data_IF_417368946785
#
_entry.id   IF_417368946785
#
_cell.length_a   1.000
_cell.length_b   1.000
_cell.length_c   1.000
_cell.angle_alpha   90.00
_cell.angle_beta   90.00
_cell.angle_gamma   90.00
#
_symmetry.space_group_name_H-M   'P 1'
#
loop_
_entity.id
_entity.type
_entity.pdbx_description
1 polymer ?
#
# COMPACT_ATOMS: atom_id res chain seq x y z
N UNK A 1 21.05 -0.75 -10.92
CA UNK A 1 20.08 -0.26 -12.04
C UNK A 1 19.88 -1.28 -13.53
N UNK A 2 20.99 -1.97 -13.34
CA UNK A 2 20.94 -3.49 -13.89
C UNK A 2 19.44 -4.12 -13.93
N UNK A 3 19.06 -4.75 -12.67
CA UNK A 3 17.94 -5.56 -12.52
C UNK A 3 16.59 -4.36 -13.47
N UNK A 4 16.59 -3.22 -13.12
CA UNK A 4 15.25 -2.51 -13.73
C UNK A 4 15.63 -2.35 -15.19
N UNK A 5 16.68 -2.13 -15.67
CA UNK A 5 16.83 -1.81 -17.45
C UNK A 5 16.75 -3.54 -17.77
N UNK A 6 17.27 -4.54 -17.23
CA UNK A 6 17.22 -6.13 -17.67
C UNK A 6 15.22 -6.62 -17.95
N UNK A 7 14.83 -6.04 -16.72
CA UNK A 7 13.20 -5.92 -17.11
C UNK A 7 12.47 -5.30 -17.72
N UNK A 8 13.03 -4.21 -18.36
CA UNK A 8 12.44 -3.14 -19.19
C UNK A 8 11.63 -2.25 -18.56
N UNK A 9 11.96 -2.24 -17.23
CA UNK A 9 11.12 -1.18 -16.07
C UNK A 9 12.16 0.48 -16.34
N UNK A 10 11.67 1.28 -16.76
CA UNK A 10 12.27 2.61 -16.71
C UNK A 10 12.02 3.21 -15.58
N UNK A 11 12.79 3.29 -14.36
CA UNK A 11 13.19 3.94 -13.28
C UNK A 11 12.68 5.52 -13.21
N UNK A 12 11.67 6.24 -13.27
CA UNK A 12 11.66 7.62 -12.51
C UNK A 12 11.90 8.36 -11.07
N UNK A 13 12.90 8.96 -10.35
CA UNK A 13 12.96 9.44 -9.50
C UNK A 13 12.64 11.07 -9.31
N UNK A 14 11.53 11.14 -8.10
CA UNK A 14 11.23 12.19 -7.95
C UNK A 14 12.18 12.97 -7.37
N UNK A 15 11.94 14.18 -7.34
CA UNK A 15 13.12 15.97 -7.13
C UNK A 15 13.08 15.53 -5.50
N UNK A 16 14.55 15.80 -5.05
CA UNK A 16 14.92 15.86 -3.73
C UNK A 16 14.02 17.28 -2.96
N UNK A 17 13.95 16.43 -2.18
CA UNK A 17 13.14 17.35 -0.73
C UNK A 17 11.64 17.71 -1.73
N UNK A 18 10.87 16.91 -2.02
CA UNK A 18 9.34 17.30 -3.22
C UNK A 18 8.36 16.06 -2.58
N UNK A 19 8.58 15.51 -1.33
CA UNK A 19 8.11 15.02 -0.85
C UNK A 19 6.44 14.19 -1.65
N UNK A 20 5.77 15.77 -1.91
CA UNK A 20 4.47 15.98 -2.74
C UNK A 20 3.86 14.98 -4.02
N UNK A 21 5.50 14.64 -4.70
CA UNK A 21 5.64 14.12 -6.02
C UNK A 21 5.08 12.42 -5.63
N UNK A 22 5.18 11.98 -4.11
CA UNK A 22 4.91 10.53 -3.82
C UNK A 22 3.86 10.66 -3.16
N UNK A 23 2.93 11.71 -3.07
CA UNK A 23 2.05 11.68 -1.82
C UNK A 23 0.98 10.19 -2.08
N UNK A 24 0.68 9.97 -3.40
CA UNK A 24 -0.67 8.80 -3.91
C UNK A 24 0.22 7.51 -3.31
N UNK A 25 1.07 7.25 -2.80
CA UNK A 25 2.34 5.93 -2.47
C UNK A 25 2.37 6.52 -1.39
N UNK A 26 2.60 7.36 -0.58
CA UNK A 26 2.58 7.26 0.07
C UNK A 26 0.88 7.45 1.57
N UNK A 27 0.08 8.12 1.04
CA UNK A 27 -1.17 8.15 1.65
C UNK A 27 -1.72 6.33 1.18
N UNK A 28 -1.27 5.70 0.27
CA UNK A 28 -1.68 4.31 0.36
C UNK A 28 -1.06 3.30 1.45
N UNK A 29 0.34 3.76 1.26
CA UNK A 29 1.01 3.16 2.83
C UNK A 29 0.08 3.28 3.47
N UNK A 30 0.22 4.62 3.98
CA UNK A 30 -0.34 4.74 5.74
C UNK A 30 -2.11 4.03 5.89
N UNK A 31 -2.64 4.68 5.07
CA UNK A 31 -4.03 3.21 4.76
C UNK A 31 -3.82 2.20 5.27
N UNK A 32 -3.16 1.20 4.44
CA UNK A 32 -2.31 -0.22 4.93
C UNK A 32 -2.36 -0.65 6.32
N UNK A 33 -1.12 0.39 6.51
CA UNK A 33 -0.19 0.36 8.21
C UNK A 33 -1.43 0.73 9.48
N UNK A 34 -2.51 1.44 8.92
CA UNK A 34 -3.63 1.69 9.57
C UNK A 34 -4.43 0.75 9.73
N UNK A 35 -4.97 0.17 8.51
CA UNK A 35 -5.91 -0.90 8.56
C UNK A 35 -4.96 -2.04 9.02
N UNK A 36 -3.73 -2.33 9.45
CA UNK A 36 -2.92 -3.70 9.84
C UNK A 36 -3.16 -3.21 11.34
N UNK A 37 -2.74 -2.28 11.96
CA UNK A 37 -2.86 -1.55 13.37
C UNK A 37 -4.32 -1.89 14.28
N UNK A 38 -5.74 -1.64 13.36
CA UNK A 38 -6.67 -1.78 13.60
C UNK A 38 -7.24 -3.29 13.69
N UNK A 39 -6.35 -4.01 12.51
CA UNK A 39 -6.84 -5.39 12.66
C UNK A 39 -6.01 -6.31 14.00
N UNK A 40 -5.07 -6.05 14.07
CA UNK A 40 -4.04 -6.44 14.99
C UNK A 40 -4.86 -6.54 16.55
N UNK A 41 -4.86 -4.97 16.71
CA UNK A 41 -5.09 -4.18 18.58
C UNK A 41 -6.90 -5.02 17.90
N UNK A 42 -7.54 -4.83 17.21
CA UNK A 42 -9.05 -4.97 16.90
C UNK A 42 -9.42 -6.72 17.63
N UNK A 43 -8.29 -7.61 17.48
CA UNK A 43 -8.56 -9.03 17.64
C UNK A 43 -7.14 -9.29 18.67
N UNK A 44 -6.51 -7.98 19.66
CA UNK A 44 -5.79 -8.67 20.76
C UNK A 44 -4.55 -9.28 20.23
N UNK A 45 -4.25 -9.34 18.61
CA UNK A 45 -3.27 -10.29 18.20
C UNK A 45 -1.48 -9.97 18.20
N UNK A 46 -0.98 -10.81 18.48
CA UNK A 46 0.44 -10.62 18.79
C UNK A 46 1.31 -9.96 17.18
N UNK A 47 1.98 -9.17 17.38
CA UNK A 47 2.56 -8.68 16.64
C UNK A 47 3.67 -9.22 15.57
N UNK A 48 3.79 -10.39 15.22
CA UNK A 48 4.08 -11.42 15.01
C UNK A 48 3.40 -11.52 13.84
N UNK A 49 2.16 -11.50 13.51
CA UNK A 49 1.32 -11.42 12.65
C UNK A 49 0.69 -10.80 11.69
N UNK A 50 2.00 -9.67 11.68
CA UNK A 50 1.81 -7.94 11.08
C UNK A 50 1.96 -8.55 9.74
N UNK A 51 2.38 -9.72 8.79
CA UNK A 51 2.67 -10.21 7.26
C UNK A 51 1.39 -10.38 7.01
N UNK A 52 0.66 -11.12 7.89
CA UNK A 52 -0.70 -11.76 7.60
C UNK A 52 -1.62 -10.41 7.81
N UNK A 53 -1.50 -9.43 8.23
CA UNK A 53 -2.52 -8.78 8.58
C UNK A 53 -2.47 -7.67 7.67
N UNK A 54 -1.04 -7.64 7.25
CA UNK A 54 -0.91 -6.68 6.08
C UNK A 54 -1.57 -7.30 4.27
N UNK A 55 -0.77 -8.40 4.35
CA UNK A 55 -1.84 -8.97 3.38
C UNK A 55 -3.01 -9.06 3.46
N UNK A 56 -3.70 -9.28 4.46
CA UNK A 56 -5.29 -9.20 4.59
C UNK A 56 -6.05 -7.83 4.55
N UNK A 57 -5.21 -6.62 4.40
CA UNK A 57 -5.56 -5.61 4.64
C UNK A 57 -5.47 -5.08 3.11
N UNK A 58 -4.33 -5.68 2.34
CA UNK A 58 -4.05 -5.14 0.90
C UNK A 58 -4.91 -5.97 -0.04
N UNK A 59 -5.69 -7.38 0.43
CA UNK A 59 -6.50 -7.98 -0.10
C UNK A 59 -8.07 -7.36 0.07
N UNK A 60 -8.21 -7.00 1.13
CA UNK A 60 -9.52 -6.20 1.09
C UNK A 60 -9.33 -4.86 0.19
N UNK A 61 -8.73 -4.16 0.41
CA UNK A 61 -8.29 -2.84 -0.18
C UNK A 61 -8.34 -2.53 -2.01
N UNK A 62 -7.95 -4.25 -2.80
CA UNK A 62 -8.04 -3.78 -4.06
C UNK A 62 -9.36 -4.88 -4.30
N UNK A 63 -10.24 -5.33 -3.29
CA UNK A 63 -11.47 -5.77 -3.68
C UNK A 63 -12.47 -5.04 -3.12
N UNK A 64 -12.16 -4.40 -2.25
CA UNK A 64 -13.58 -3.11 -1.78
C UNK A 64 -13.73 -2.27 -3.18
N UNK A 65 -15.05 -2.02 -3.07
CA UNK A 65 -15.42 -0.74 -4.00
C UNK A 65 -14.52 0.82 -3.96
N UNK A 66 -13.95 1.00 -4.71
CA UNK A 66 -13.31 2.53 -4.04
C UNK A 66 -14.34 3.58 -4.48
N UNK A 67 -14.39 5.06 -3.53
CA UNK A 67 -15.58 5.82 -4.01
C UNK A 67 -15.26 6.79 -5.13
N UNK A 68 -14.18 6.39 -5.60
CA UNK A 68 -13.64 7.11 -7.15
C UNK A 68 -14.31 6.36 -8.37
N UNK A 69 -14.08 5.42 -7.84
CA UNK A 69 -14.59 4.06 -9.20
C UNK A 69 -15.72 3.29 -8.97
N UNK A 70 -16.49 3.47 -10.13
CA UNK A 70 -18.13 3.16 -10.31
C UNK A 70 -18.24 1.72 -10.35
N UNK A 71 -18.56 1.02 -9.61
CA UNK A 71 -18.86 -0.71 -9.41
C UNK A 71 -17.86 -1.48 -10.07
N UNK A 72 -16.02 -0.88 -9.70
CA UNK A 72 -14.70 -1.79 -10.27
C UNK A 72 -14.35 -1.45 -9.41
N UNK A 73 -13.47 -2.43 -8.64
CA UNK A 73 -12.44 -2.56 -7.49
C UNK A 73 -11.41 -1.88 -8.20
N UNK A 74 -9.92 -1.55 -7.54
CA UNK A 74 -8.89 -0.90 -7.78
C UNK A 74 -8.01 -2.35 -8.69
#
# INVERSE_FOLDING_TARGET
MEYCEEQGIKRFLTAPYSPQQNGVAERKNQTILDMVRAMLKGKNMPEKFWAEAVQCAIYIQNRCPHSKLVDVTP
#
